data_IF_357415167408
#
_entry.id   IF_357415167408
#
_cell.length_a   1.000
_cell.length_b   1.000
_cell.length_c   1.000
_cell.angle_alpha   90.00
_cell.angle_beta   90.00
_cell.angle_gamma   90.00
#
_symmetry.space_group_name_H-M   'P 1'
#
loop_
_entity.id
_entity.type
_entity.pdbx_description
1 polymer ?
#
# COMPACT_ATOMS: atom_id res chain seq x y z
N UNK A 1 14.59 11.25 7.80
CA UNK A 1 13.94 11.45 6.87
C UNK A 1 12.66 10.85 6.86
N UNK A 2 12.05 9.94 6.16
CA UNK A 2 10.87 9.20 6.45
C UNK A 2 10.39 9.39 7.27
N UNK A 3 10.55 8.49 8.51
CA UNK A 3 10.19 8.24 9.98
C UNK A 3 10.42 9.34 10.62
N UNK A 4 11.45 10.26 10.64
CA UNK A 4 11.70 11.47 11.49
C UNK A 4 11.51 12.92 11.29
N UNK A 5 10.92 12.51 10.31
CA UNK A 5 10.49 13.93 9.51
C UNK A 5 11.65 15.06 9.66
N UNK A 6 12.81 14.94 10.06
CA UNK A 6 13.69 16.06 9.82
C UNK A 6 15.15 15.49 9.28
N UNK A 7 16.31 16.30 8.92
CA UNK A 7 17.54 15.80 9.01
C UNK A 7 19.06 16.40 9.94
N UNK A 8 19.49 15.79 10.20
CA UNK A 8 20.61 16.18 11.06
C UNK A 8 21.69 16.45 10.26
N UNK A 9 22.33 17.83 10.05
CA UNK A 9 24.04 17.71 9.54
C UNK A 9 24.68 18.63 10.53
N UNK A 10 25.94 18.12 10.87
CA UNK A 10 26.80 18.28 12.46
C UNK A 10 26.03 18.47 13.51
N UNK A 11 25.86 19.47 13.77
CA UNK A 11 25.15 19.73 15.09
C UNK A 11 23.35 20.58 14.94
N UNK A 12 22.83 21.04 13.48
CA UNK A 12 22.03 21.75 12.86
C UNK A 12 21.50 20.45 12.61
N UNK A 13 19.91 20.58 13.55
CA UNK A 13 18.27 19.60 12.72
C UNK A 13 17.84 20.77 11.93
N UNK A 14 17.40 20.27 10.64
CA UNK A 14 16.40 20.51 9.51
C UNK A 14 15.43 20.07 9.36
N UNK A 15 13.92 20.77 9.82
CA UNK A 15 12.95 19.74 9.47
C UNK A 15 12.19 19.51 8.04
N UNK A 16 11.84 18.80 7.63
CA UNK A 16 11.57 18.35 6.61
C UNK A 16 10.62 19.59 6.04
N UNK A 17 10.18 19.88 4.20
CA UNK A 17 8.71 20.56 4.38
C UNK A 17 7.43 19.66 4.38
N UNK A 18 6.32 20.35 4.71
CA UNK A 18 4.72 19.67 4.81
C UNK A 18 4.16 20.37 4.13
N UNK A 19 3.52 19.18 2.30
CA UNK A 19 3.59 17.61 3.00
C UNK A 19 4.97 16.96 2.65
N UNK A 20 5.23 16.08 3.27
CA UNK A 20 6.70 15.34 2.76
C UNK A 20 6.25 14.15 2.01
N UNK A 21 6.65 13.92 0.61
CA UNK A 21 6.16 12.59 -0.17
C UNK A 21 7.42 12.12 -0.79
N UNK A 22 7.51 10.80 -0.36
CA UNK A 22 8.50 9.90 -1.12
C UNK A 22 7.91 8.89 -1.68
N UNK A 23 7.93 8.81 -3.62
CA UNK A 23 7.95 7.91 -4.05
C UNK A 23 9.45 7.36 -4.51
N UNK A 24 9.31 6.40 -4.21
CA UNK A 24 10.83 5.24 -4.50
C UNK A 24 10.10 4.53 -6.05
N UNK A 25 10.88 4.32 -7.08
CA UNK A 25 11.00 3.47 -8.17
C UNK A 25 11.97 2.38 -8.12
N UNK A 26 11.82 1.06 -8.44
CA UNK A 26 12.60 -0.31 -8.74
C UNK A 26 12.53 -0.66 -10.12
N UNK A 27 13.74 -0.67 -11.11
CA UNK A 27 13.80 -0.90 -12.00
C UNK A 27 13.94 -2.33 -11.67
N UNK A 28 13.31 -3.70 -12.16
CA UNK A 28 13.04 -4.89 -11.62
C UNK A 28 14.73 -5.47 -12.71
N UNK A 29 14.64 -4.63 -13.88
CA UNK A 29 15.95 -5.37 -14.88
C UNK A 29 17.48 -5.09 -14.89
N UNK A 30 17.39 -4.03 -13.53
CA UNK A 30 18.61 -3.17 -13.60
C UNK A 30 19.30 -4.27 -12.40
N UNK A 31 20.40 -4.84 -12.98
CA UNK A 31 21.05 -6.01 -12.03
C UNK A 31 22.59 -5.26 -11.51
N UNK A 32 22.97 -4.29 -12.49
CA UNK A 32 24.12 -3.33 -12.09
C UNK A 32 23.98 -2.43 -11.10
N UNK A 33 24.78 -2.47 -9.91
CA UNK A 33 25.29 -1.47 -8.73
C UNK A 33 24.05 -1.11 -8.22
N UNK A 34 22.56 -1.98 -7.84
CA UNK A 34 21.01 -1.78 -7.29
C UNK A 34 21.63 -2.93 -6.16
N UNK A 35 22.01 -2.34 -4.61
CA UNK A 35 21.47 -3.41 -3.82
C UNK A 35 20.08 -3.08 -3.75
N UNK A 36 19.11 -4.06 -4.14
CA UNK A 36 18.03 -4.25 -3.02
C UNK A 36 17.55 -3.78 -1.84
N UNK A 37 16.50 -3.05 -1.83
CA UNK A 37 16.01 -2.83 -0.20
C UNK A 37 15.99 -3.48 0.70
N UNK A 38 16.65 -3.83 1.89
CA UNK A 38 16.31 -4.78 2.63
C UNK A 38 14.64 -4.41 2.89
N UNK A 39 13.84 -5.95 3.31
CA UNK A 39 12.66 -5.76 3.97
C UNK A 39 12.18 -5.11 5.19
N UNK A 40 13.10 -5.18 5.90
CA UNK A 40 12.99 -3.80 7.05
C UNK A 40 12.63 -2.28 6.71
N UNK A 41 13.35 -2.31 5.20
CA UNK A 41 13.22 -0.66 4.84
C UNK A 41 12.27 -0.99 3.82
N UNK A 42 11.82 -1.56 3.25
CA UNK A 42 10.43 -1.76 2.58
C UNK A 42 9.05 -1.61 3.29
N UNK A 43 9.10 -1.86 4.39
CA UNK A 43 7.96 -2.56 5.40
C UNK A 43 7.62 -0.80 5.86
N UNK A 44 8.87 0.51 5.77
CA UNK A 44 8.44 1.57 6.47
C UNK A 44 7.86 2.72 4.48
N UNK A 45 7.14 1.54 3.45
CA UNK A 45 6.48 2.45 2.56
C UNK A 45 5.04 1.83 2.96
N UNK A 46 4.20 3.10 2.48
CA UNK A 46 2.68 2.63 2.71
C UNK A 46 2.38 1.45 1.76
N UNK A 47 2.32 1.49 0.48
CA UNK A 47 2.22 0.94 -1.00
C UNK A 47 3.62 0.44 -1.37
N UNK A 48 3.05 -1.06 -1.66
CA UNK A 48 3.87 -1.38 -3.24
C UNK A 48 3.27 -0.96 -4.28
N UNK A 49 3.40 -0.53 -5.48
CA UNK A 49 2.59 0.08 -6.57
C UNK A 49 3.12 -1.10 -7.43
N UNK A 50 2.92 -2.24 -8.84
CA UNK A 50 3.39 -2.64 -9.65
C UNK A 50 2.68 -1.72 -10.75
N UNK A 51 3.24 -0.89 -11.48
CA UNK A 51 3.09 -0.44 -12.87
C UNK A 51 2.97 -1.33 -14.12
N UNK A 52 2.43 -1.68 -15.01
CA UNK A 52 2.76 -2.70 -16.16
C UNK A 52 2.61 -1.83 -17.02
N UNK A 53 2.52 -1.99 -18.30
CA UNK A 53 2.74 -1.28 -19.75
C UNK A 53 0.91 -1.09 -19.45
N UNK A 54 1.11 0.29 -20.57
CA UNK A 54 -0.50 0.43 -20.88
C UNK A 54 -1.22 -0.54 -21.99
N UNK A 55 -2.36 -0.60 -21.80
CA UNK A 55 -3.22 -1.26 -22.83
C UNK A 55 -2.99 -0.27 -24.33
N UNK A 56 -2.93 -0.76 -25.45
CA UNK A 56 -2.81 -0.47 -26.47
C UNK A 56 -3.49 0.85 -26.92
N UNK A 57 -5.03 0.90 -26.04
CA UNK A 57 -5.26 2.27 -26.66
C UNK A 57 -4.70 3.53 -25.66
N UNK A 58 -4.60 3.13 -24.74
CA UNK A 58 -3.74 4.18 -23.50
C UNK A 58 -2.62 4.62 -24.33
N UNK A 59 -1.70 3.64 -24.84
CA UNK A 59 -0.56 3.93 -25.55
C UNK A 59 -0.90 4.43 -26.74
N UNK A 60 -1.60 4.29 -27.26
CA UNK A 60 -1.81 5.10 -28.99
C UNK A 60 -2.54 6.29 -28.48
N UNK A 61 -2.93 6.96 -27.09
CA UNK A 61 -3.22 7.90 -26.73
C UNK A 61 -2.13 9.02 -25.76
N UNK A 62 -1.30 7.86 -25.21
CA UNK A 62 0.11 8.55 -25.00
C UNK A 62 0.69 9.27 -26.23
N UNK A 63 0.93 8.51 -26.98
CA UNK A 63 1.90 9.02 -28.05
C UNK A 63 1.52 10.12 -28.55
N UNK A 64 -0.34 10.30 -29.11
CA UNK A 64 -1.28 11.13 -29.70
C UNK A 64 -0.49 12.43 -28.76
N UNK A 65 -0.76 12.28 -27.81
CA UNK A 65 -0.82 13.55 -26.68
C UNK A 65 0.77 13.82 -26.28
N UNK A 66 1.68 12.80 -26.19
CA UNK A 66 3.15 13.32 -26.06
C UNK A 66 3.68 14.14 -27.50
N UNK A 67 3.73 13.52 -28.68
CA UNK A 67 3.59 14.22 -29.96
C UNK A 67 3.01 15.46 -30.68
N UNK A 68 1.95 15.28 -30.10
CA UNK A 68 0.86 16.82 -30.45
C UNK A 68 1.61 18.03 -29.81
N UNK A 69 2.17 19.53 -30.69
CA UNK A 69 2.49 20.60 -30.06
C UNK A 69 1.75 21.17 -29.42
N UNK A 70 0.51 20.74 -28.56
CA UNK A 70 0.09 21.10 -27.63
C UNK A 70 0.03 20.46 -26.38
N UNK A 71 0.59 21.66 -25.50
CA UNK A 71 0.94 21.53 -23.71
C UNK A 71 -0.13 21.88 -23.03
N UNK A 72 -0.76 20.95 -22.77
CA UNK A 72 -2.02 21.54 -22.02
C UNK A 72 -2.14 22.15 -20.46
N UNK A 73 -2.37 23.12 -20.70
CA UNK A 73 -2.31 23.38 -19.49
C UNK A 73 -2.60 23.35 -17.76
N UNK A 74 -1.80 22.79 -17.34
CA UNK A 74 -2.12 22.57 -15.85
C UNK A 74 -3.45 23.29 -14.94
N UNK A 75 -3.91 23.16 -14.50
CA UNK A 75 -4.83 24.44 -13.42
C UNK A 75 -4.50 23.73 -12.44
N UNK A 76 -3.94 25.27 -11.66
CA UNK A 76 -3.66 24.59 -10.01
C UNK A 76 -4.55 24.28 -9.53
N UNK A 77 -5.51 23.12 -8.67
CA UNK A 77 -6.51 22.96 -7.77
C UNK A 77 -6.60 23.01 -6.56
N UNK A 78 -5.22 22.56 -5.91
CA UNK A 78 -4.78 22.44 -4.21
C UNK A 78 -3.67 22.93 -4.18
N UNK A 79 -3.56 23.68 -2.98
CA UNK A 79 -2.24 24.06 -2.62
C UNK A 79 -1.96 22.92 -1.60
N UNK A 80 -0.49 22.89 -0.72
CA UNK A 80 0.27 22.15 0.39
C UNK A 80 -0.89 22.44 1.34
N UNK A 81 -1.21 23.45 2.06
CA UNK A 81 -2.23 23.68 3.61
C UNK A 81 -3.68 22.83 3.17
N UNK A 82 -4.13 22.85 1.98
CA UNK A 82 -5.41 22.05 1.67
C UNK A 82 -5.26 20.84 1.39
N UNK A 83 -3.79 20.14 1.28
CA UNK A 83 -4.00 18.73 1.21
C UNK A 83 -3.73 18.28 2.47
N UNK A 84 -2.70 19.32 3.82
CA UNK A 84 -2.69 18.82 5.05
C UNK A 84 -4.27 18.45 5.84
N UNK A 85 -5.11 19.41 5.56
CA UNK A 85 -5.90 19.43 5.98
C UNK A 85 -6.96 18.31 5.28
N UNK A 86 -6.94 17.80 4.08
CA UNK A 86 -7.29 16.85 3.91
C UNK A 86 -7.27 15.20 4.07
N UNK A 87 -5.44 15.89 4.61
CA UNK A 87 -4.99 14.46 5.55
C UNK A 87 -5.49 14.02 6.98
N UNK A 88 -5.55 15.12 7.62
CA UNK A 88 -6.23 15.45 8.95
C UNK A 88 -7.91 14.89 8.93
N UNK A 89 -8.75 15.46 7.80
CA UNK A 89 -10.28 15.07 7.63
C UNK A 89 -9.93 13.34 7.63
N UNK A 90 -8.94 12.65 6.65
CA UNK A 90 -8.65 10.87 6.47
C UNK A 90 -8.38 10.58 7.92
N UNK A 91 -7.70 11.19 8.96
CA UNK A 91 -7.71 10.35 10.11
C UNK A 91 -8.52 10.54 11.05
N UNK A 92 -9.40 11.61 11.00
CA UNK A 92 -10.58 11.67 11.46
C UNK A 92 -11.96 10.25 11.64
N UNK A 93 -12.28 10.05 9.92
CA UNK A 93 -12.61 8.87 9.66
C UNK A 93 -12.86 7.91 10.65
N UNK A 94 -13.62 7.60 10.90
CA UNK A 94 -14.51 7.15 12.28
C UNK A 94 -14.44 5.35 11.28
N UNK A 95 -14.07 4.42 12.14
CA UNK A 95 -13.76 2.88 11.88
C UNK A 95 -14.25 2.04 13.21
N UNK A 96 -15.60 1.37 12.54
CA UNK A 96 -15.95 0.31 13.90
C UNK A 96 -14.87 -0.59 14.13
N UNK A 97 -14.95 -1.04 15.39
CA UNK A 97 -13.81 -2.52 15.75
C UNK A 97 -13.89 -3.66 15.19
N UNK A 98 -14.59 -3.99 14.68
CA UNK A 98 -14.92 -5.10 13.70
C UNK A 98 -13.98 -4.45 12.23
N UNK A 99 -13.77 -3.79 12.37
CA UNK A 99 -13.12 -3.37 11.06
C UNK A 99 -11.15 -3.57 11.56
N UNK A 100 -11.43 -2.84 12.48
CA UNK A 100 -9.59 -2.88 13.11
C UNK A 100 -9.02 -4.11 13.52
N UNK A 101 -10.63 -5.18 13.92
CA UNK A 101 -10.33 -6.64 14.15
C UNK A 101 -9.91 -7.52 12.91
N UNK A 102 -10.48 -7.33 11.72
CA UNK A 102 -10.18 -7.63 9.94
C UNK A 102 -9.10 -6.87 9.84
N UNK A 103 -8.35 -6.30 9.90
CA UNK A 103 -7.53 -5.86 9.38
C UNK A 103 -6.32 -6.42 9.86
N UNK A 104 -6.90 -6.59 11.41
CA UNK A 104 -5.61 -7.29 12.74
C UNK A 104 -5.66 -8.65 12.27
N UNK A 105 -6.68 -9.03 12.08
CA UNK A 105 -6.66 -10.70 11.55
C UNK A 105 -6.42 -10.70 10.64
N UNK A 106 -6.27 -9.99 9.31
CA UNK A 106 -5.69 -10.46 8.34
C UNK A 106 -4.08 -10.18 8.07
N UNK A 107 -3.80 -8.98 8.60
CA UNK A 107 -2.13 -8.96 8.90
C UNK A 107 -1.92 -10.18 9.70
N UNK A 108 -1.93 -10.78 10.90
CA UNK A 108 -1.76 -11.86 11.54
C UNK A 108 -1.77 -12.87 10.86
N UNK A 109 -3.24 -13.23 9.75
CA UNK A 109 -2.96 -14.54 9.49
C UNK A 109 -2.01 -14.53 8.30
N UNK A 110 -0.80 -13.94 7.91
CA UNK A 110 -0.10 -14.26 7.24
C UNK A 110 1.20 -14.97 7.75
N UNK A 111 1.33 -14.33 9.06
CA UNK A 111 2.31 -15.13 9.86
C UNK A 111 2.44 -16.74 10.01
N UNK A 112 3.40 -16.91 8.76
CA UNK A 112 3.66 -18.66 9.22
C UNK A 112 3.59 -19.40 10.36
N UNK A 113 4.22 -18.40 11.42
CA UNK A 113 4.07 -19.34 12.46
C UNK A 113 3.22 -18.92 13.95
N UNK A 114 2.08 -18.01 13.37
CA UNK A 114 0.76 -18.25 14.21
C UNK A 114 -0.12 -19.14 13.71
N UNK A 115 -0.11 -20.14 15.21
CA UNK A 115 -1.48 -21.14 15.17
C UNK A 115 -2.60 -21.07 14.46
N UNK A 116 -3.21 -20.04 14.51
CA UNK A 116 -3.89 -18.99 13.63
C UNK A 116 -4.20 -18.95 12.17
N UNK A 117 -2.92 -19.05 11.82
CA UNK A 117 -2.91 -19.00 10.00
C UNK A 117 -3.08 -20.40 9.62
N UNK A 118 -3.54 -20.15 8.32
CA UNK A 118 -4.43 -21.30 7.37
C UNK A 118 -3.41 -21.64 7.12
N UNK A 119 -3.42 -23.10 6.60
CA UNK A 119 -2.22 -24.27 6.39
C UNK A 119 -1.67 -23.95 5.20
N UNK A 120 -2.06 -23.26 4.20
CA UNK A 120 -1.16 -22.46 2.95
C UNK A 120 -0.66 -21.50 3.19
N UNK A 121 -0.66 -20.41 4.05
CA UNK A 121 0.15 -19.15 4.70
C UNK A 121 1.66 -20.26 5.41
N UNK A 122 1.05 -21.57 6.43
CA UNK A 122 2.42 -22.16 7.25
C UNK A 122 3.47 -22.87 6.05
N UNK A 123 2.67 -23.21 4.77
CA UNK A 123 3.49 -23.90 3.55
C UNK A 123 4.36 -22.96 2.51
N UNK A 124 3.36 -21.60 2.22
CA UNK A 124 3.59 -21.05 1.13
C UNK A 124 4.47 -20.03 1.60
N UNK A 125 4.21 -19.15 2.65
CA UNK A 125 5.16 -17.87 3.44
C UNK A 125 6.18 -18.27 4.06
N UNK A 126 7.34 -17.34 3.62
CA UNK A 126 8.54 -18.00 4.32
C UNK A 126 8.34 -16.46 5.87
N UNK A 127 7.79 -15.63 4.96
CA UNK A 127 7.93 -14.04 6.58
C UNK A 127 6.60 -13.15 5.76
N UNK A 128 5.71 -12.92 7.39
CA UNK A 128 4.36 -12.71 7.39
C UNK A 128 5.03 -11.03 7.82
N UNK A 129 3.65 -9.92 7.62
CA UNK A 129 3.29 -8.78 7.58
C UNK A 129 3.57 -8.46 9.36
N UNK A 130 4.02 -7.56 9.72
CA UNK A 130 4.20 -6.81 11.25
C UNK A 130 3.16 -6.04 11.41
N UNK A 131 2.95 -5.61 12.44
CA UNK A 131 2.03 -4.32 13.52
C UNK A 131 1.48 -3.37 12.11
N UNK A 132 3.11 -3.06 11.94
CA UNK A 132 2.69 -1.63 10.43
C UNK A 132 1.59 -2.10 9.80
N UNK A 133 1.53 -3.35 9.22
CA UNK A 133 0.62 -3.76 8.01
C UNK A 133 -1.06 -3.09 8.43
N UNK A 134 -1.08 -3.22 9.82
CA UNK A 134 -2.33 -3.10 10.33
C UNK A 134 -2.90 -1.62 10.37
N UNK A 135 -1.96 -0.80 10.76
CA UNK A 135 -2.17 0.38 10.95
C UNK A 135 -1.93 1.09 9.57
N UNK A 136 -1.42 0.45 8.33
CA UNK A 136 -1.23 1.09 6.92
C UNK A 136 -2.13 0.37 5.92
N UNK A 137 -3.07 -0.55 6.58
CA UNK A 137 -4.33 -1.06 6.01
C UNK A 137 -5.31 -0.18 6.34
N UNK A 138 -5.66 0.31 7.74
CA UNK A 138 -6.49 1.13 8.28
C UNK A 138 -6.61 3.07 7.70
N UNK A 139 -5.70 3.44 7.93
CA UNK A 139 -4.89 4.29 7.14
C UNK A 139 -5.45 4.45 5.92
N UNK A 140 -5.02 3.24 5.02
CA UNK A 140 -5.38 3.28 3.49
C UNK A 140 -6.56 3.56 3.47
N UNK A 141 -7.45 2.44 4.33
CA UNK A 141 -8.43 1.85 4.23
C UNK A 141 -9.64 3.45 4.41
N UNK A 142 -9.61 4.22 5.37
CA UNK A 142 -9.76 5.62 5.34
C UNK A 142 -9.95 6.41 4.42
N UNK A 143 -8.54 6.58 4.20
CA UNK A 143 -8.44 7.17 2.42
C UNK A 143 -9.26 6.96 1.34
N UNK A 144 -8.88 5.28 1.24
CA UNK A 144 -9.84 4.73 0.25
C UNK A 144 -12.02 4.99 0.10
N UNK A 145 -12.16 5.13 1.33
CA UNK A 145 -14.03 5.11 1.47
C UNK A 145 -14.03 6.73 1.37
N UNK A 146 -13.34 7.72 2.01
CA UNK A 146 -13.29 9.33 1.38
C UNK A 146 -13.07 9.93 0.09
N UNK A 147 -12.67 8.97 -0.44
CA UNK A 147 -12.30 9.40 -1.80
C UNK A 147 -13.42 9.05 -2.49
N UNK A 148 -14.10 7.49 -2.34
CA UNK A 148 -15.81 6.92 -2.52
C UNK A 148 -16.68 8.18 -1.90
N UNK A 149 -16.11 9.07 -1.64
CA UNK A 149 -17.52 9.89 -0.88
C UNK A 149 -18.05 9.37 0.32
N UNK A 150 -17.38 8.28 0.97
CA UNK A 150 -17.93 7.56 2.18
C UNK A 150 -17.60 8.18 3.85
N UNK A 151 -17.88 8.36 5.03
CA UNK A 151 -17.58 8.82 6.18
C UNK A 151 -17.30 7.63 7.10
N UNK A 152 -17.15 6.73 6.67
CA UNK A 152 -16.38 5.44 7.65
C UNK A 152 -15.99 4.35 6.62
N UNK A 153 -14.97 4.06 7.14
CA UNK A 153 -14.32 2.79 6.67
C UNK A 153 -14.99 1.46 6.75
N UNK A 154 -15.18 0.63 5.79
CA UNK A 154 -15.30 -1.02 5.73
C UNK A 154 -14.50 -2.14 6.01
N UNK A 155 -15.07 -3.63 5.80
CA UNK A 155 -13.71 -4.05 5.52
C UNK A 155 -13.53 -4.56 4.49
N UNK A 156 -14.22 -3.94 3.15
CA UNK A 156 -14.22 -3.75 1.87
C UNK A 156 -13.00 -2.62 1.72
N UNK A 157 -13.17 -1.32 2.21
CA UNK A 157 -11.99 -0.52 2.16
C UNK A 157 -10.96 -1.39 2.09
N UNK A 158 -10.25 -2.04 3.42
CA UNK A 158 -9.47 -3.00 3.90
C UNK A 158 -9.17 -4.24 2.83
N UNK A 159 -10.27 -5.10 2.42
CA UNK A 159 -9.68 -6.11 1.62
C UNK A 159 -9.06 -5.14 -0.22
N UNK A 160 -9.83 -3.48 -0.38
CA UNK A 160 -9.27 -3.65 -1.64
C UNK A 160 -8.53 -2.44 -1.33
N UNK A 161 -7.58 -2.50 -0.59
CA UNK A 161 -6.21 -1.75 -0.19
C UNK A 161 -4.99 -2.70 0.12
N UNK A 162 -5.73 -4.03 0.40
CA UNK A 162 -4.71 -5.27 1.20
C UNK A 162 -3.69 -5.28 -0.05
N UNK A 163 -3.62 -5.86 -0.73
CA UNK A 163 -2.56 -6.19 -2.13
C UNK A 163 -1.16 -5.34 -1.85
N UNK A 164 -1.64 -3.68 -2.50
CA UNK A 164 -0.93 -2.90 -2.39
C UNK A 164 -0.06 -2.51 -0.96
N UNK A 165 -0.61 -3.14 -0.21
CA UNK A 165 0.13 -3.02 1.27
C UNK A 165 0.65 -4.00 1.58
N UNK A 166 0.20 -5.11 1.22
CA UNK A 166 0.47 -6.50 2.20
C UNK A 166 1.92 -7.11 1.46
N UNK A 167 1.93 -6.52 0.02
CA UNK A 167 2.56 -7.38 -1.17
C UNK A 167 4.13 -7.18 -1.08
N UNK A 168 4.76 -6.44 -0.02
CA UNK A 168 6.23 -5.88 0.41
C UNK A 168 6.11 -6.39 1.56
N UNK A 169 5.23 -7.48 2.58
CA UNK A 169 5.08 -7.57 3.44
C UNK A 169 5.10 -8.83 3.58
N UNK A 170 4.79 -9.53 3.28
CA UNK A 170 4.60 -11.26 2.70
C UNK A 170 5.50 -11.77 1.52
N UNK A 171 6.20 -12.46 2.24
CA UNK A 171 7.18 -12.71 1.31
C UNK A 171 6.94 -14.48 1.58
N UNK A 172 6.76 -15.15 -0.33
CA UNK A 172 6.50 -16.48 -0.49
C UNK A 172 7.90 -17.20 0.02
N UNK A 173 7.67 -18.34 -0.17
CA UNK A 173 8.77 -19.82 0.02
C UNK A 173 9.56 -19.87 -1.27
N UNK A 174 10.90 -20.43 -1.42
CA UNK A 174 11.30 -20.84 -2.42
C UNK A 174 10.27 -21.92 -3.43
N UNK A 175 9.99 -22.34 -2.86
CA UNK A 175 8.82 -23.57 -3.69
C UNK A 175 7.67 -23.09 -4.24
N UNK A 176 6.99 -22.02 -2.90
CA UNK A 176 6.16 -21.43 -4.01
C UNK A 176 6.55 -20.49 -4.77
N UNK A 177 7.15 -19.99 -5.22
CA UNK A 177 8.01 -18.73 -6.06
C UNK A 177 7.74 -20.03 -7.21
N UNK A 178 8.59 -20.92 -7.00
CA UNK A 178 9.11 -22.05 -8.22
C UNK A 178 7.92 -22.49 -8.81
N UNK A 179 6.78 -22.66 -8.20
CA UNK A 179 5.01 -23.01 -8.20
C UNK A 179 4.69 -22.56 -9.38
N UNK A 180 5.12 -20.32 -9.37
CA UNK A 180 4.54 -19.38 -9.62
C UNK A 180 3.40 -19.05 -8.48
N UNK A 181 3.17 -19.01 -7.69
CA UNK A 181 2.83 -18.38 -6.42
C UNK A 181 3.29 -17.49 -6.03
N UNK A 182 2.42 -15.69 -5.84
CA UNK A 182 2.95 -14.67 -5.84
C UNK A 182 2.44 -14.34 -4.28
N UNK A 183 3.01 -13.40 -3.88
CA UNK A 183 2.22 -12.59 -2.65
C UNK A 183 1.18 -11.98 -2.86
N UNK A 184 0.48 -11.78 -3.65
CA UNK A 184 -0.52 -11.60 -4.48
C UNK A 184 -1.37 -12.68 -4.50
N UNK A 185 -1.48 -13.25 -5.10
CA UNK A 185 -1.97 -14.88 -4.86
C UNK A 185 -2.32 -15.30 -3.55
N UNK A 186 -1.41 -15.32 -2.31
CA UNK A 186 -1.99 -15.91 -1.21
C UNK A 186 -2.68 -14.75 -0.71
N UNK A 187 -2.34 -13.02 -1.11
CA UNK A 187 -3.17 -12.20 -0.11
C UNK A 187 -4.80 -12.48 -0.72
N UNK A 188 -4.76 -12.56 -1.74
CA UNK A 188 -6.21 -12.70 -1.97
C UNK A 188 -6.97 -14.14 -1.66
N UNK A 189 -6.07 -15.17 -1.64
CA UNK A 189 -6.58 -16.54 -1.08
C UNK A 189 -6.97 -16.23 0.21
N UNK A 190 -6.44 -15.36 1.08
CA UNK A 190 -6.35 -14.80 2.73
C UNK A 190 -7.72 -14.17 2.59
N UNK A 191 -7.68 -13.69 2.09
CA UNK A 191 -9.37 -12.13 2.11
C UNK A 191 -10.47 -13.19 1.29
N UNK A 192 -10.30 -14.17 0.39
CA UNK A 192 -11.33 -14.56 0.40
C UNK A 192 -11.79 -15.67 1.77
N UNK A 193 -10.77 -16.18 2.29
CA UNK A 193 -10.87 -16.94 3.18
C UNK A 193 -11.58 -16.48 4.80
N UNK A 194 -10.81 -15.10 4.69
CA UNK A 194 -11.57 -14.25 6.56
C UNK A 194 -12.79 -13.77 5.54
N UNK A 195 -13.13 -13.70 4.37
CA UNK A 195 -14.59 -13.38 3.96
C UNK A 195 -14.50 -11.81 4.39
N UNK A 196 -14.58 -10.53 4.10
CA UNK A 196 -14.97 -9.55 4.47
C UNK A 196 -16.59 -9.37 4.17
N UNK A 197 -17.04 -8.83 5.57
CA UNK A 197 -18.45 -8.77 5.65
C UNK A 197 -18.65 -7.14 5.15
N UNK A 198 -19.64 -7.31 4.07
CA UNK A 198 -20.00 -6.18 3.23
C UNK A 198 -21.16 -5.21 4.58
N UNK A 199 -20.40 -4.23 4.61
CA UNK A 199 -21.85 -3.55 5.55
C UNK A 199 -22.88 -2.25 4.49
N UNK A 200 -24.10 -3.13 4.65
CA UNK A 200 -24.94 -2.08 3.60
C UNK A 200 -24.71 -0.74 4.19
N UNK A 201 -24.74 0.57 3.42
CA UNK A 201 -24.53 1.22 3.29
C UNK A 201 -25.76 2.12 3.70
N UNK A 202 -26.44 2.18 5.02
CA UNK A 202 -27.35 3.17 6.03
C UNK A 202 -27.41 4.49 5.42
#
# INVERSE_FOLDING_TARGET
AMQEHHVTVGEHTLPLPKPFFVLATQNPIEQEGTYALPEAQLDRFLFNIVVDYPSETEEREIIRRVTSPSKGGVSHLMNAEEILRLQDVVKRVPVGDHVIDFAAKLARATRPKDPASPDFVKEMVSWGAGPRAGISLISAAKAHAVLRGRFHATTADVAAIAAPVLRHRVLTTFTAEAAGVSSDDVIQRLIKTLAPREELVV
#
